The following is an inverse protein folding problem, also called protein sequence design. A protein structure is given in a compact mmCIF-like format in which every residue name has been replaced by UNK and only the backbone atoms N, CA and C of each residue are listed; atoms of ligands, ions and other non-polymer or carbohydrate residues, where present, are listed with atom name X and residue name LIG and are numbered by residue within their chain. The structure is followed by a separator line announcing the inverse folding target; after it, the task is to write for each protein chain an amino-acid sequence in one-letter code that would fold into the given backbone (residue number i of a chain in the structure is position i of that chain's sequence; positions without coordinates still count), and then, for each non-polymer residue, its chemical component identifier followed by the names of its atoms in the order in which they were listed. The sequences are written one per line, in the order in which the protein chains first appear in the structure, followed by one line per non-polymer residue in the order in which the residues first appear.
data_IF_837305678719
#
_entry.id   IF_837305678719
#
_cell.length_a   1.000
_cell.length_b   1.000
_cell.length_c   1.000
_cell.angle_alpha   90.00
_cell.angle_beta   90.00
_cell.angle_gamma   90.00
#
_symmetry.space_group_name_H-M   'P 1'
#
loop_
_entity.id
_entity.type
_entity.pdbx_description
1 polymer ?
#
# COMPACT_ATOMS: atom_id res chain seq x y z
N UNK A 1 14.11 11.51 4.09
CA UNK A 1 13.94 10.88 4.37
C UNK A 1 12.64 9.34 4.12
N UNK A 2 11.91 10.46 3.14
CA UNK A 2 10.24 10.31 2.90
C UNK A 2 9.79 9.10 1.21
N UNK A 3 10.95 9.06 0.72
CA UNK A 3 10.82 8.76 -0.56
C UNK A 3 11.41 7.29 -0.91
N UNK A 4 11.61 6.53 0.33
CA UNK A 4 11.26 4.73 0.05
C UNK A 4 10.31 4.48 0.44
N UNK A 5 9.00 4.65 1.75
CA UNK A 5 8.02 4.21 1.50
C UNK A 5 6.88 4.56 -0.26
N UNK A 6 7.28 5.40 -0.68
CA UNK A 6 6.79 6.21 -1.96
C UNK A 6 7.27 5.42 -2.71
N UNK A 7 8.59 4.75 -3.18
CA UNK A 7 8.84 4.26 -4.05
C UNK A 7 9.10 2.71 -4.27
N UNK A 8 8.84 2.28 -2.71
CA UNK A 8 8.31 1.17 -2.49
C UNK A 8 7.05 0.93 -3.29
N UNK A 9 5.88 1.65 -2.94
CA UNK A 9 4.55 1.28 -3.22
C UNK A 9 4.44 1.56 -4.98
N UNK A 10 5.08 2.47 -5.30
CA UNK A 10 5.00 2.70 -6.64
C UNK A 10 5.55 1.41 -7.34
N UNK A 11 6.46 0.76 -6.22
CA UNK A 11 7.70 -0.37 -7.83
C UNK A 11 6.71 -1.53 -7.57
N UNK A 12 5.84 -1.24 -6.71
CA UNK A 12 5.34 -3.08 -5.83
C UNK A 12 4.06 -2.55 -6.48
N UNK A 13 3.19 -1.73 -6.73
CA UNK A 13 1.99 -1.49 -7.65
C UNK A 13 2.71 -1.69 -9.03
N UNK A 14 3.16 -1.19 -9.86
CA UNK A 14 3.42 -1.54 -11.37
C UNK A 14 3.94 -3.03 -11.47
N UNK A 15 4.86 -3.71 -10.24
CA UNK A 15 5.39 -4.90 -10.66
C UNK A 15 3.55 -6.13 -10.61
N UNK A 16 2.63 -5.80 -9.39
CA UNK A 16 1.81 -6.43 -8.98
C UNK A 16 0.60 -6.20 -9.75
N UNK A 17 0.54 -4.94 -10.11
CA UNK A 17 -0.51 -4.62 -10.49
C UNK A 17 -0.70 -4.14 -12.33
N UNK A 18 0.05 -3.16 -12.38
CA UNK A 18 0.28 -2.92 -13.95
C UNK A 18 1.01 -3.64 -14.58
N UNK A 19 1.54 -4.57 -14.60
CA UNK A 19 2.47 -5.72 -15.39
C UNK A 19 1.83 -6.49 -16.05
N UNK A 20 1.22 -7.28 -14.78
CA UNK A 20 -0.23 -8.50 -14.89
C UNK A 20 -1.25 -8.07 -15.77
N UNK A 21 -2.13 -6.43 -15.25
CA UNK A 21 -2.96 -6.16 -16.27
C UNK A 21 -2.73 -5.84 -17.42
N UNK A 22 -1.35 -5.27 -18.02
CA UNK A 22 -0.96 -5.31 -19.32
C UNK A 22 -0.73 -6.61 -20.55
N UNK A 23 -0.25 -7.60 -19.72
CA UNK A 23 0.10 -8.90 -20.03
C UNK A 23 -1.28 -9.68 -20.10
N UNK A 24 -2.62 -9.46 -19.81
CA UNK A 24 -3.73 -9.91 -19.88
C UNK A 24 -3.88 -10.95 -18.93
N UNK A 25 -3.29 -11.27 -17.93
CA UNK A 25 -3.22 -12.18 -16.40
C UNK A 25 -4.54 -11.71 -15.96
N UNK A 26 -4.45 -10.50 -15.52
CA UNK A 26 -6.10 -9.88 -15.31
C UNK A 26 -6.75 -8.97 -15.69
N UNK A 27 -7.88 -10.34 -16.36
CA UNK A 27 -8.67 -9.84 -17.20
C UNK A 27 -10.79 -9.77 -16.50
N UNK A 28 -10.43 -9.48 -15.10
CA UNK A 28 -11.43 -8.83 -14.05
C UNK A 28 -11.23 -8.05 -13.58
N UNK A 29 -12.14 -6.85 -13.82
CA UNK A 29 -12.29 -5.69 -12.86
C UNK A 29 -12.33 -5.55 -11.66
N UNK A 30 -13.39 -6.85 -10.77
CA UNK A 30 -12.69 -7.14 -9.46
C UNK A 30 -11.56 -7.35 -8.79
N UNK A 31 -11.11 -8.33 -9.57
CA UNK A 31 -9.40 -9.16 -9.19
C UNK A 31 -8.62 -7.68 -9.38
N UNK A 32 -8.52 -6.98 -10.21
CA UNK A 32 -7.85 -5.63 -10.42
C UNK A 32 -7.84 -4.57 -9.60
N UNK A 33 -9.02 -4.23 -8.99
CA UNK A 33 -9.66 -3.70 -7.97
C UNK A 33 -9.08 -4.34 -6.23
N UNK A 34 -9.63 -5.51 -6.11
CA UNK A 34 -9.24 -6.37 -5.17
C UNK A 34 -7.42 -6.26 -4.78
N UNK A 35 -6.89 -6.83 -6.12
CA UNK A 35 -5.35 -6.81 -5.83
C UNK A 35 -4.80 -5.52 -5.92
N UNK A 36 -5.03 -3.89 -6.17
CA UNK A 36 -4.54 -2.91 -6.23
C UNK A 36 -4.93 -2.33 -4.77
N UNK A 37 -6.17 -2.40 -4.38
CA UNK A 37 -6.71 -1.93 -2.93
C UNK A 37 -5.54 -3.46 -1.40
N UNK A 38 -5.79 -4.07 -1.97
CA UNK A 38 -4.95 -5.24 -0.97
C UNK A 38 -2.90 -4.53 -0.97
N UNK A 39 -2.72 -3.99 -2.17
CA UNK A 39 -1.04 -3.39 -2.27
C UNK A 39 -1.44 -2.84 -1.42
N UNK A 40 -2.25 -1.45 -2.11
CA UNK A 40 -2.34 0.06 -1.32
C UNK A 40 -2.53 -0.14 0.48
N UNK A 41 -3.31 -0.91 0.73
CA UNK A 41 -3.39 -1.20 2.26
C UNK A 41 -2.00 -1.34 2.79
N UNK A 42 -1.39 -2.54 1.99
CA UNK A 42 -0.48 -3.83 3.30
C UNK A 42 0.93 -2.73 2.78
N UNK A 43 1.35 -2.06 1.34
CA UNK A 43 2.79 -1.63 1.08
C UNK A 43 2.57 -0.08 1.70
N UNK A 44 1.25 0.37 0.98
CA UNK A 44 1.01 2.25 1.10
C UNK A 44 0.92 2.02 2.49
N UNK A 45 0.12 1.61 3.25
CA UNK A 45 -0.71 1.59 4.85
C UNK A 45 0.04 1.26 5.74
N UNK A 46 0.58 -0.57 5.84
CA UNK A 46 0.71 -0.76 6.92
C UNK A 46 2.17 -1.39 7.04
N UNK A 47 2.96 -1.05 5.65
CA UNK A 47 4.63 -1.25 5.96
C UNK A 47 5.28 0.43 6.53
N UNK A 48 4.72 1.38 6.21
CA UNK A 48 5.29 2.78 6.73
C UNK A 48 5.32 2.68 8.29
N UNK A 49 4.24 2.11 8.48
CA UNK A 49 3.63 1.94 10.36
C UNK A 49 4.31 1.42 10.72
N UNK A 50 4.73 -0.39 10.40
CA UNK A 50 5.97 -0.73 10.59
C UNK A 50 7.41 -0.07 10.65
N UNK A 51 7.87 0.80 10.02
CA UNK A 51 8.72 0.99 10.04
C UNK A 51 9.37 2.41 11.00
N UNK A 52 7.69 2.42 11.38
CA UNK A 52 8.19 4.09 12.01
C UNK A 52 7.77 3.55 13.37
N UNK A 53 7.36 2.65 13.77
CA UNK A 53 7.24 1.88 15.17
C UNK A 53 9.10 1.52 15.79
N UNK A 54 9.49 1.07 15.05
CA UNK A 54 11.05 1.11 15.54
C UNK A 54 11.98 1.90 15.70
N UNK A 55 11.71 2.95 15.08
CA UNK A 55 12.32 4.06 14.79
C UNK A 55 12.32 4.85 16.39
N UNK A 56 11.12 5.19 16.33
CA UNK A 56 10.27 5.99 17.55
C UNK A 56 10.43 5.28 18.94
N UNK A 57 10.30 3.73 18.71
CA UNK A 57 10.80 3.10 19.88
C UNK A 57 12.25 3.48 20.27
N UNK A 58 13.22 3.46 19.05
CA UNK A 58 14.45 3.11 19.41
C UNK A 58 14.90 4.70 20.03
N UNK A 59 14.11 5.71 19.72
CA UNK A 59 14.79 7.23 20.23
C UNK A 59 14.02 7.50 21.10
N UNK A 60 12.83 6.94 21.89
CA UNK A 60 12.24 7.00 23.04
C UNK A 60 13.54 6.66 24.09
N UNK A 61 13.52 5.40 23.84
CA UNK A 61 15.02 4.27 24.77
C UNK A 61 16.01 5.39 24.96
N UNK A 62 16.93 5.58 23.85
CA UNK A 62 17.62 6.11 23.69
C UNK A 62 18.07 7.75 24.39
N UNK A 63 16.15 8.33 24.65
CA UNK A 63 16.64 10.11 25.52
C UNK A 63 15.65 10.03 26.34
N UNK A 64 15.43 8.59 27.09
CA UNK A 64 14.52 8.07 28.03
C UNK A 64 13.49 8.79 27.98
N UNK A 65 12.90 9.31 27.21
CA UNK A 65 11.17 10.29 27.22
C UNK A 65 10.45 9.84 27.46
N UNK A 66 10.38 8.17 27.68
CA UNK A 66 9.02 7.13 28.05
C UNK A 66 10.00 6.37 29.38
N UNK A 67 9.26 6.13 30.18
CA UNK A 67 9.62 5.35 31.11
C UNK A 67 9.75 3.59 30.35
N UNK A 68 10.81 3.05 29.88
CA UNK A 68 11.39 1.46 29.80
C UNK A 68 10.38 1.24 30.83
N UNK A 69 10.06 -0.25 30.31
CA UNK A 69 9.68 -1.19 31.17
C UNK A 69 10.80 -1.85 31.96
N UNK A 70 10.62 -2.20 33.22
CA UNK A 70 11.96 -2.87 34.24
C UNK A 70 11.58 -4.25 34.21
N UNK A 71 10.75 -4.52 33.76
CA UNK A 71 10.67 -6.32 33.35
C UNK A 71 10.52 -6.61 31.97
N UNK A 72 11.04 -7.57 31.51
CA UNK A 72 11.78 -7.64 30.02
C UNK A 72 10.28 -7.77 29.19
N UNK A 73 9.17 -7.40 29.61
CA UNK A 73 7.66 -7.18 27.92
C UNK A 73 7.95 -6.14 27.39
N UNK A 74 8.98 -5.55 26.81
CA UNK A 74 9.54 -4.92 25.63
C UNK A 74 7.95 -4.81 24.78
N UNK A 75 7.78 -5.87 24.10
CA UNK A 75 6.42 -5.81 23.26
C UNK A 75 4.96 -5.24 23.28
N UNK A 76 4.63 -5.58 24.59
CA UNK A 76 3.72 -4.67 25.09
C UNK A 76 4.10 -3.23 25.23
N UNK A 77 4.76 -2.96 26.00
CA UNK A 77 5.53 -1.21 25.61
C UNK A 77 5.17 -0.67 24.62
N UNK A 78 5.27 -1.40 23.65
CA UNK A 78 5.77 -1.16 21.92
C UNK A 78 4.03 -1.07 21.22
N UNK A 79 3.64 -2.12 21.65
CA UNK A 79 1.78 -2.53 21.51
C UNK A 79 0.86 -0.80 22.02
N UNK A 80 1.56 -1.05 23.37
CA UNK A 80 0.49 0.16 23.97
C UNK A 80 1.32 1.33 23.67
N UNK A 81 2.57 1.97 23.25
CA UNK A 81 2.97 2.90 22.93
C UNK A 81 2.61 3.40 21.26
N UNK A 82 2.52 2.41 20.79
CA UNK A 82 1.88 2.35 19.29
C UNK A 82 0.51 2.75 18.88
N UNK A 83 -0.28 1.92 20.09
CA UNK A 83 -1.83 2.48 19.66
C UNK A 83 -2.81 3.56 19.20
N UNK A 84 -1.94 5.05 19.45
CA UNK A 84 -2.33 6.38 19.19
C UNK A 84 -1.90 6.37 18.07
N UNK A 85 -0.44 6.06 17.12
CA UNK A 85 -0.10 6.35 16.32
C UNK A 85 -1.24 5.75 15.17
N UNK A 86 -1.50 4.15 15.41
CA UNK A 86 -2.37 3.24 14.62
C UNK A 86 -3.86 3.86 14.29
N UNK A 87 -4.21 4.42 15.58
CA UNK A 87 -5.36 5.05 15.59
C UNK A 87 -5.57 6.20 14.72
N UNK A 88 -4.52 6.85 14.66
CA UNK A 88 -4.27 8.71 13.75
C UNK A 88 -3.97 7.81 12.14
N UNK A 89 -3.23 6.92 12.03
CA UNK A 89 -3.31 6.54 10.58
C UNK A 89 -4.16 5.64 10.05
N UNK A 90 -4.97 5.00 10.52
CA UNK A 90 -5.85 4.64 10.29
C UNK A 90 -7.16 5.35 9.13
N UNK A 91 -6.86 6.79 9.22
CA UNK A 91 -7.66 7.68 8.39
C UNK A 91 -6.58 7.32 6.81
N UNK A 92 -5.74 7.54 7.33
CA UNK A 92 -4.81 8.05 5.64
C UNK A 92 -4.91 6.20 5.37
N UNK A 93 -4.72 5.36 5.90
CA UNK A 93 -4.30 3.95 5.43
C UNK A 93 -5.72 3.82 4.71
N UNK A 94 -7.04 4.04 5.26
CA UNK A 94 -8.32 3.98 4.69
C UNK A 94 -8.33 4.78 3.19
N UNK A 95 -7.52 6.15 3.42
CA UNK A 95 -8.01 6.52 1.98
C UNK A 95 -6.80 6.13 0.90
N UNK A 96 -5.75 5.45 1.67
CA UNK A 96 -4.64 5.24 0.77
C UNK A 96 -5.26 3.85 -0.01
N UNK A 97 -6.27 3.20 0.53
CA UNK A 97 -6.65 1.71 -0.04
C UNK A 97 -7.54 1.82 -0.67
N UNK A 98 -8.84 3.13 -0.55
CA UNK A 98 -9.51 3.43 -1.36
C UNK A 98 -9.08 3.96 -2.77
N UNK A 99 -7.97 4.86 -3.02
CA UNK A 99 -7.75 5.26 -3.85
C UNK A 99 -6.21 4.42 -4.43
N UNK A 100 -5.96 3.68 -4.09
CA UNK A 100 -5.35 2.65 -5.02
C UNK A 100 -6.70 1.76 -5.10
N UNK A 101 -7.60 1.44 -4.90
CA UNK A 101 -8.79 0.72 -5.33
C UNK A 101 -9.22 1.50 -6.96
N UNK A 102 -9.38 2.81 -6.60
CA UNK A 102 -10.23 3.30 -7.85
C UNK A 102 -9.35 3.68 -9.05
N UNK A 103 -7.87 3.78 -8.73
CA UNK A 103 -6.86 4.01 -9.40
C UNK A 103 -6.83 2.63 -10.17
N UNK A 104 -7.03 1.58 -9.58
CA UNK A 104 -6.86 0.18 -10.34
C UNK A 104 -8.08 0.09 -11.09
N UNK A 105 -9.55 0.10 -10.51
CA UNK A 105 -10.56 0.41 -11.43
C UNK A 105 -10.40 1.49 -12.84
N UNK A 106 -9.65 2.48 -12.55
CA UNK A 106 -9.71 3.35 -14.13
C UNK A 106 -8.71 3.07 -15.10
N UNK A 107 -7.38 2.71 -14.35
CA UNK A 107 -6.66 1.58 -15.61
C UNK A 107 -7.26 0.64 -16.20
N UNK A 108 -7.84 -0.17 -15.54
CA UNK A 108 -8.67 -1.25 -16.20
C UNK A 108 -9.77 -0.53 -17.47
N UNK A 109 -10.73 -0.26 -17.09
CA UNK A 109 -11.15 1.04 -17.78
C UNK A 109 -10.50 1.32 -18.98
N UNK A 110 -9.41 1.87 -18.78
CA UNK A 110 -8.52 2.83 -19.73
C UNK A 110 -8.11 1.65 -20.28
N UNK A 111 -7.50 0.53 -20.45
CA UNK A 111 -6.92 -0.45 -20.95
C UNK A 111 -8.02 -1.03 -21.65
N UNK A 112 -9.16 -1.75 -21.56
CA UNK A 112 -10.20 -1.78 -21.92
C UNK A 112 -10.65 -1.38 -23.31
N UNK A 113 -10.81 0.54 -23.12
CA UNK A 113 -11.01 1.04 -24.10
C UNK A 113 -10.12 1.28 -25.20
N UNK A 114 -8.46 1.09 -24.74
CA UNK A 114 -7.53 1.29 -25.58
C UNK A 114 -7.41 0.13 -26.28
N UNK A 115 -7.56 -1.28 -26.04
CA UNK A 115 -7.79 -2.85 -26.73
C UNK A 115 -9.48 -2.51 -27.45
N UNK A 116 -10.23 -2.04 -27.35
CA UNK A 116 -11.39 -1.71 -28.32
C UNK A 116 -11.05 -0.57 -29.59
N UNK A 117 -9.83 0.38 -29.11
CA UNK A 117 -9.99 1.26 -30.14
C UNK A 117 -8.34 0.14 -31.25
N UNK A 118 -8.06 -0.55 -30.62
CA UNK A 118 -6.56 -0.63 -31.40
C UNK A 118 -7.30 -2.36 -32.35
N UNK A 119 -8.17 -2.32 -31.92
CA UNK A 119 -8.88 -3.90 -32.69
C UNK A 119 -10.27 -3.45 -33.61
N UNK A 120 -10.58 -2.45 -33.98
CA UNK A 120 -11.53 -1.52 -35.01
C UNK A 120 -10.53 -2.09 -36.54
N UNK A 121 -9.39 -2.46 -36.54
CA UNK A 121 -9.19 -2.23 -38.09
C UNK A 121 -8.80 -3.65 -38.07
N UNK A 122 -9.49 -4.90 -37.72
CA UNK A 122 -8.98 -6.04 -37.97
C UNK A 122 -10.07 -6.33 -39.31
N UNK A 123 -9.90 -5.85 -40.30
CA UNK A 123 -10.41 -6.73 -41.92
C UNK A 123 -9.17 -7.70 -42.30
N UNK A 124 -9.34 -8.63 -41.80
CA UNK A 124 -8.60 -9.88 -41.83
C UNK A 124 -9.28 -10.05 -43.84
N UNK A 125 -7.90 -10.02 -44.25
CA UNK A 125 -8.62 -9.90 -46.13
C UNK A 125 -8.54 -11.61 -46.22
#
# INVERSE_FOLDING_TARGET
MAWIPFLTTDITYRCFVSFPLNTGDLDCETCTITRSGLIGLVIGGLYPVFLAIPVNGGLAARYQSALLPHKGNILSYWIRTSKPVFRKMLFPIMLQTMFSAYLGSEQYKLLIKALQLSEPGKEIH
#
